data_IF_243235364160
#
_entry.id   IF_243235364160
#
_cell.length_a   1.000
_cell.length_b   1.000
_cell.length_c   1.000
_cell.angle_alpha   90.00
_cell.angle_beta   90.00
_cell.angle_gamma   90.00
#
_symmetry.space_group_name_H-M   'P 1'
#
loop_
_entity.id
_entity.type
_entity.pdbx_description
1 polymer ?
#
# COMPACT_ATOMS: atom_id res chain seq x y z
N UNK A 1 50.83 -4.04 -4.71
CA UNK A 1 49.50 -3.24 -5.32
C UNK A 1 49.41 -1.62 -4.23
N UNK A 2 49.94 -0.76 -5.03
CA UNK A 2 49.71 0.86 -4.16
C UNK A 2 48.03 0.83 -4.13
N UNK A 3 48.22 1.75 -2.31
CA UNK A 3 46.95 2.33 -2.05
C UNK A 3 46.24 2.83 -2.89
N UNK A 4 46.98 3.65 -4.09
CA UNK A 4 45.48 4.44 -5.04
C UNK A 4 45.23 3.61 -5.76
N UNK A 5 45.62 1.79 -6.46
CA UNK A 5 44.65 1.34 -6.78
C UNK A 5 43.82 0.40 -6.44
N UNK A 6 43.99 0.41 -4.49
CA UNK A 6 42.67 -0.17 -3.76
C UNK A 6 41.71 1.13 -3.89
N UNK A 7 41.97 2.11 -3.84
CA UNK A 7 41.44 3.28 -3.56
C UNK A 7 40.65 3.46 -4.97
N UNK A 8 41.03 3.52 -5.86
CA UNK A 8 41.05 3.34 -7.32
C UNK A 8 39.30 2.22 -7.72
N UNK A 9 39.77 0.66 -7.56
CA UNK A 9 38.87 -0.46 -7.14
C UNK A 9 37.95 -0.47 -6.86
N UNK A 10 38.20 -0.20 -5.19
CA UNK A 10 36.96 0.24 -4.31
C UNK A 10 36.03 0.91 -4.68
N UNK A 11 36.39 2.52 -5.53
CA UNK A 11 35.82 3.38 -5.90
C UNK A 11 34.98 2.81 -7.51
N UNK A 12 35.41 1.96 -7.93
CA UNK A 12 35.03 1.10 -9.35
C UNK A 12 33.82 0.07 -8.38
N UNK A 13 33.67 -0.21 -7.12
CA UNK A 13 32.77 -1.28 -7.74
C UNK A 13 31.93 -0.76 -6.85
N UNK A 14 31.94 0.74 -5.68
CA UNK A 14 31.23 1.25 -5.38
C UNK A 14 30.06 2.04 -6.36
N UNK A 15 30.56 2.02 -7.61
CA UNK A 15 30.10 2.89 -8.53
C UNK A 15 28.82 2.23 -9.38
N UNK A 16 29.54 1.02 -9.43
CA UNK A 16 29.06 -0.12 -10.39
C UNK A 16 27.72 -0.92 -9.11
N UNK A 17 27.70 -0.71 -8.13
CA UNK A 17 26.41 -1.16 -6.81
C UNK A 17 25.82 0.18 -7.07
N UNK A 18 26.25 1.19 -7.07
CA UNK A 18 25.12 2.36 -6.66
C UNK A 18 24.50 1.90 -8.40
N UNK A 19 24.80 2.35 -9.21
CA UNK A 19 24.18 1.79 -10.66
C UNK A 19 23.16 0.92 -10.25
N UNK A 20 23.47 -0.36 -10.05
CA UNK A 20 22.72 -1.50 -9.98
C UNK A 20 22.18 -1.42 -9.09
N UNK A 21 21.98 -0.73 -7.77
CA UNK A 21 20.70 -0.38 -7.03
C UNK A 21 19.95 0.40 -7.46
N UNK A 22 20.59 1.48 -8.24
CA UNK A 22 19.80 2.54 -8.66
C UNK A 22 19.05 2.25 -9.77
N UNK A 23 19.42 1.27 -10.92
CA UNK A 23 18.76 0.52 -11.70
C UNK A 23 17.39 -0.52 -11.41
N UNK A 24 17.62 -1.14 -9.86
CA UNK A 24 17.12 -1.47 -9.33
C UNK A 24 15.16 -1.08 -8.71
N UNK A 25 15.93 0.00 -8.33
CA UNK A 25 15.06 1.52 -7.99
C UNK A 25 14.22 2.02 -9.14
N UNK A 26 14.69 2.03 -9.99
CA UNK A 26 14.17 2.43 -11.13
C UNK A 26 12.77 1.77 -12.14
N UNK A 27 13.12 0.27 -11.58
CA UNK A 27 12.11 -0.93 -12.06
C UNK A 27 10.77 -0.43 -10.98
N UNK A 28 11.08 -0.85 -10.04
CA UNK A 28 9.86 -0.80 -8.97
C UNK A 28 8.71 0.32 -8.98
N UNK A 29 9.35 1.33 -9.67
CA UNK A 29 8.85 2.76 -10.14
C UNK A 29 7.77 2.51 -11.12
N UNK A 30 7.76 1.50 -11.82
CA UNK A 30 7.01 0.59 -13.15
C UNK A 30 5.84 -0.16 -12.48
N UNK A 31 4.65 0.31 -12.24
CA UNK A 31 4.35 -0.87 -11.85
C UNK A 31 3.68 -2.55 -12.42
N UNK A 32 3.93 -2.71 -13.76
CA UNK A 32 3.72 -3.62 -14.27
C UNK A 32 5.36 -4.46 -14.33
N UNK A 33 6.40 -4.03 -13.50
CA UNK A 33 7.61 -4.79 -13.03
C UNK A 33 7.16 -5.60 -11.91
N UNK A 34 6.63 -5.17 -10.85
CA UNK A 34 5.64 -6.07 -9.83
C UNK A 34 5.01 -7.42 -10.41
N UNK A 35 4.10 -7.52 -11.32
CA UNK A 35 3.46 -8.49 -12.22
C UNK A 35 4.60 -9.36 -13.04
N UNK A 36 6.03 -9.26 -13.42
CA UNK A 36 6.39 -9.59 -13.88
C UNK A 36 7.09 -10.65 -12.99
N UNK A 37 7.24 -10.94 -11.85
CA UNK A 37 7.54 -12.17 -10.90
C UNK A 37 6.71 -12.30 -9.85
N UNK A 38 5.79 -11.35 -9.28
CA UNK A 38 4.48 -12.32 -8.88
C UNK A 38 2.99 -11.94 -9.99
N UNK A 39 2.98 -13.02 -10.31
CA UNK A 39 1.69 -13.11 -11.47
C UNK A 39 0.17 -13.39 -10.39
N UNK A 40 0.17 -13.90 -9.13
CA UNK A 40 -0.96 -13.71 -8.58
C UNK A 40 -0.83 -13.21 -6.75
N UNK A 41 -1.58 -12.60 -6.91
CA UNK A 41 -2.36 -11.81 -7.39
C UNK A 41 -2.25 -10.31 -8.25
N UNK A 42 -1.12 -10.36 -8.22
CA UNK A 42 -0.41 -8.96 -9.05
C UNK A 42 -1.06 -8.32 -10.16
N UNK A 43 -0.52 -9.11 -11.38
CA UNK A 43 -1.12 -9.57 -12.39
C UNK A 43 -2.77 -9.37 -12.93
N UNK A 44 -3.89 -9.14 -11.88
CA UNK A 44 -5.13 -8.73 -11.88
C UNK A 44 -4.87 -7.65 -11.34
N UNK A 45 -4.12 -7.14 -10.42
CA UNK A 45 -3.76 -5.45 -9.92
C UNK A 45 -3.34 -4.65 -10.93
N UNK A 46 -2.61 -4.95 -11.86
CA UNK A 46 -2.12 -4.41 -12.83
C UNK A 46 -3.02 -3.99 -13.88
N UNK A 47 -4.00 -5.74 -14.37
CA UNK A 47 -5.34 -5.22 -15.22
C UNK A 47 -6.56 -3.92 -14.58
N UNK A 48 -6.70 -4.22 -13.66
CA UNK A 48 -7.53 -3.26 -12.68
C UNK A 48 -7.07 -1.62 -12.71
N UNK A 49 -5.91 -1.65 -12.39
CA UNK A 49 -5.42 -0.03 -12.93
C UNK A 49 -5.60 0.14 -14.48
N UNK A 50 -5.34 -0.88 -15.27
CA UNK A 50 -5.70 -0.38 -16.64
C UNK A 50 -6.55 -0.40 -17.32
N UNK A 51 -7.91 -1.26 -16.66
CA UNK A 51 -8.88 -1.39 -16.73
C UNK A 51 -9.56 0.44 -16.28
N UNK A 52 -9.15 0.96 -15.18
CA UNK A 52 -9.46 1.96 -14.52
C UNK A 52 -9.29 3.11 -15.66
N UNK A 53 -7.93 2.92 -15.90
CA UNK A 53 -6.95 4.04 -17.09
C UNK A 53 -8.39 4.37 -17.68
N UNK A 54 -8.04 3.13 -19.03
CA UNK A 54 -9.27 3.05 -20.20
C UNK A 54 -10.14 3.79 -20.16
N UNK A 55 -11.16 2.97 -19.02
CA UNK A 55 -12.63 2.57 -19.22
C UNK A 55 -13.31 4.37 -17.94
N UNK A 56 -12.69 4.43 -17.15
CA UNK A 56 -12.82 5.91 -16.20
C UNK A 56 -13.94 4.85 -14.99
N UNK A 57 -13.33 3.59 -14.29
CA UNK A 57 -14.17 3.07 -13.52
C UNK A 57 -13.26 2.49 -12.77
N UNK A 58 -12.57 2.41 -11.82
CA UNK A 58 -11.92 2.00 -10.61
C UNK A 58 -12.73 1.05 -9.92
N UNK A 59 -12.36 -0.41 -9.71
CA UNK A 59 -13.16 -1.21 -9.01
C UNK A 59 -12.74 -1.40 -7.40
N UNK A 60 -11.72 -1.05 -7.51
CA UNK A 60 -10.97 -0.82 -6.27
C UNK A 60 -10.12 0.45 -6.08
N UNK A 61 -10.04 0.61 -4.41
CA UNK A 61 -9.47 1.30 -4.03
C UNK A 61 -7.80 1.97 -4.49
N UNK A 62 -7.14 0.71 -4.83
CA UNK A 62 -5.85 0.90 -4.97
C UNK A 62 -6.14 1.22 -6.76
N UNK A 63 -6.63 0.41 -7.50
CA UNK A 63 -7.05 1.02 -9.03
C UNK A 63 -7.71 2.79 -9.46
N UNK A 64 -8.39 2.84 -7.65
CA UNK A 64 -8.43 4.49 -7.88
C UNK A 64 -7.55 5.55 -7.55
N UNK A 65 -6.82 4.86 -7.06
CA UNK A 65 -5.23 6.06 -6.71
C UNK A 65 -4.58 6.09 -7.73
N UNK A 66 -4.31 5.00 -8.73
CA UNK A 66 -3.54 4.92 -9.83
C UNK A 66 -4.04 5.59 -10.91
N UNK A 67 -5.47 6.53 -10.45
CA UNK A 67 -6.06 7.40 -11.61
C UNK A 67 -5.12 8.59 -11.34
N UNK A 68 -5.07 9.60 -12.29
CA UNK A 68 -4.70 10.72 -12.72
C UNK A 68 -5.49 11.82 -11.78
N UNK A 69 -4.67 12.62 -11.09
CA UNK A 69 -5.17 13.98 -10.43
C UNK A 69 -5.40 14.99 -10.62
N UNK A 70 -5.16 16.48 -10.30
CA UNK A 70 -4.79 17.68 -10.73
C UNK A 70 -3.63 17.76 -10.07
N UNK A 71 -3.22 17.12 -9.13
CA UNK A 71 -2.54 17.12 -7.89
C UNK A 71 -1.08 16.06 -8.14
N UNK A 72 -1.33 15.34 -9.09
CA UNK A 72 -0.52 14.34 -9.78
C UNK A 72 -1.42 13.65 -10.57
N UNK A 73 -0.29 14.09 -12.02
CA UNK A 73 -0.80 13.60 -13.18
C UNK A 73 -0.19 12.33 -13.74
N UNK A 74 0.41 11.46 -12.83
CA UNK A 74 1.18 10.28 -12.83
C UNK A 74 0.01 9.51 -12.21
N UNK A 75 -0.24 9.29 -11.01
CA UNK A 75 -1.39 8.98 -10.18
C UNK A 75 0.03 8.10 -9.44
N UNK A 76 -0.83 7.27 -8.14
CA UNK A 76 -0.33 6.83 -7.17
C UNK A 76 0.16 4.90 -7.68
N UNK A 77 1.79 5.41 -7.62
CA UNK A 77 2.28 3.91 -8.35
C UNK A 77 2.72 2.64 -6.71
N UNK A 78 2.62 1.17 -7.28
CA UNK A 78 2.09 0.08 -6.33
C UNK A 78 3.43 0.78 -5.02
N UNK A 79 5.01 1.46 -6.00
CA UNK A 79 5.76 1.26 -4.35
C UNK A 79 5.29 2.80 -3.65
N UNK A 80 4.58 3.68 -3.86
CA UNK A 80 3.81 4.50 -2.90
C UNK A 80 3.44 3.85 -1.99
N UNK A 81 2.89 3.21 -1.82
CA UNK A 81 1.92 2.45 -0.62
C UNK A 81 2.99 0.96 -0.76
N UNK A 82 3.80 0.20 -0.92
CA UNK A 82 4.62 -0.84 -0.66
C UNK A 82 6.32 -0.76 -0.33
N UNK A 83 6.20 0.29 -1.17
CA UNK A 83 8.15 1.36 -0.88
C UNK A 83 8.00 0.79 0.61
N UNK A 84 7.62 0.93 1.65
CA UNK A 84 7.91 1.10 2.78
C UNK A 84 8.12 2.93 3.10
N UNK A 85 7.49 3.11 4.44
CA UNK A 85 7.40 4.41 5.13
C UNK A 85 8.65 4.99 5.57
N UNK A 86 9.36 6.10 5.54
CA UNK A 86 10.90 6.21 5.66
C UNK A 86 11.81 5.34 5.46
N UNK A 87 13.09 6.14 5.65
CA UNK A 87 14.23 5.53 6.11
C UNK A 87 14.17 3.81 6.33
N UNK A 88 13.97 3.36 7.57
CA UNK A 88 14.17 2.24 8.12
C UNK A 88 12.66 1.14 7.25
N UNK A 89 11.60 1.74 6.51
CA UNK A 89 10.37 0.68 6.32
C UNK A 89 10.90 0.82 4.73
N UNK A 90 11.81 1.87 4.23
CA UNK A 90 12.55 1.31 2.98
C UNK A 90 13.61 0.72 3.10
N UNK A 91 14.42 0.12 3.47
CA UNK A 91 15.30 -0.64 3.97
C UNK A 91 14.29 -2.10 4.24
N UNK A 92 13.28 -2.29 4.69
CA UNK A 92 12.81 -3.34 5.17
C UNK A 92 12.49 -3.81 3.61
N UNK A 93 11.77 -2.67 3.28
CA UNK A 93 11.23 -3.24 1.80
C UNK A 93 11.96 -4.22 0.72
N UNK A 94 13.34 -3.52 0.52
CA UNK A 94 13.88 -3.82 -0.16
C UNK A 94 14.51 -5.02 0.00
N UNK A 95 15.09 -5.45 1.63
CA UNK A 95 15.11 -6.49 1.90
C UNK A 95 14.47 -7.67 1.88
N UNK A 96 12.87 -7.20 1.55
CA UNK A 96 11.91 -8.36 1.52
C UNK A 96 11.96 -8.40 0.12
N UNK A 97 11.84 -7.87 -0.53
CA UNK A 97 12.29 -7.44 -2.73
C UNK A 97 13.69 -8.24 -2.90
N UNK A 98 14.71 -8.18 -1.99
CA UNK A 98 15.56 -8.85 -2.78
C UNK A 98 15.89 -10.98 -2.07
N UNK A 99 14.91 -10.80 -0.61
CA UNK A 99 14.48 -12.18 -0.87
C UNK A 99 14.01 -12.76 -1.51
N UNK A 100 12.61 -12.39 -1.50
CA UNK A 100 11.54 -12.49 -3.46
C UNK A 100 12.01 -12.69 -4.21
N UNK A 101 13.39 -12.10 -4.85
CA UNK A 101 14.50 -12.29 -6.03
C UNK A 101 15.05 -13.25 -5.74
N UNK A 102 15.62 -13.58 -4.95
CA UNK A 102 16.37 -14.76 -4.63
C UNK A 102 14.94 -16.16 -5.02
N UNK A 103 14.13 -15.84 -4.18
CA UNK A 103 13.11 -17.10 -3.81
C UNK A 103 12.78 -17.11 -5.20
N UNK A 104 11.88 -16.39 -6.26
CA UNK A 104 11.87 -16.39 -8.10
C UNK A 104 13.26 -16.66 -8.70
N UNK A 105 13.88 -16.72 -8.58
CA UNK A 105 15.25 -17.39 -9.59
C UNK A 105 15.76 -18.78 -9.16
N UNK A 106 15.51 -18.94 -7.92
CA UNK A 106 15.65 -20.21 -7.58
C UNK A 106 14.48 -21.22 -7.80
N UNK A 107 13.47 -20.68 -8.72
CA UNK A 107 12.27 -21.34 -8.55
C UNK A 107 11.58 -22.33 -6.90
N UNK A 108 11.38 -21.22 -5.97
CA UNK A 108 11.08 -21.47 -4.67
C UNK A 108 10.16 -20.38 -4.33
N UNK A 109 9.33 -20.12 -5.24
CA UNK A 109 8.56 -18.64 -5.20
C UNK A 109 7.08 -19.53 -4.87
N UNK A 110 6.43 -18.74 -4.14
CA UNK A 110 4.90 -19.00 -4.16
C UNK A 110 3.92 -18.35 -4.48
N UNK A 111 2.81 -18.77 -4.77
CA UNK A 111 1.93 -18.38 -6.09
C UNK A 111 0.15 -19.03 -5.31
N UNK A 112 -0.80 -18.02 -4.64
CA UNK A 112 -0.63 -16.53 -4.57
C UNK A 112 0.80 -16.01 -3.80
N UNK A 113 0.85 -14.58 -3.98
CA UNK A 113 2.04 -13.72 -3.19
C UNK A 113 1.27 -13.63 -1.97
N UNK A 114 2.29 -13.90 -1.11
CA UNK A 114 1.19 -13.12 0.24
C UNK A 114 1.81 -11.71 0.69
N UNK A 115 1.27 -10.51 1.17
CA UNK A 115 1.69 -10.10 1.92
C UNK A 115 1.86 -9.90 3.08
N UNK A 116 3.65 -10.23 3.47
CA UNK A 116 3.81 -10.64 4.81
C UNK A 116 3.44 -10.17 6.05
N UNK A 117 3.58 -8.44 5.50
CA UNK A 117 3.01 -7.92 6.67
C UNK A 117 1.86 -6.78 6.30
N UNK A 118 0.87 -6.70 6.96
CA UNK A 118 0.09 -4.86 6.38
C UNK A 118 0.98 -4.02 6.47
N UNK A 119 0.34 -3.02 5.83
CA UNK A 119 0.92 -1.48 5.70
C UNK A 119 0.70 -0.85 7.00
N UNK A 120 1.69 0.10 7.61
CA UNK A 120 0.87 0.26 8.82
C UNK A 120 0.36 1.67 8.10
N UNK A 121 -0.43 2.82 9.17
CA UNK A 121 -1.22 3.38 8.66
C UNK A 121 -0.71 5.09 8.21
N UNK A 122 1.10 5.11 8.41
CA UNK A 122 1.77 5.77 8.01
C UNK A 122 1.64 5.80 6.40
N UNK A 123 1.99 4.77 5.77
CA UNK A 123 1.30 4.71 4.49
C UNK A 123 0.35 5.59 3.88
N UNK A 124 -1.08 5.47 4.69
CA UNK A 124 -1.98 6.50 4.04
C UNK A 124 -1.23 7.87 4.81
N UNK A 125 -1.44 8.23 5.67
CA UNK A 125 -0.94 9.79 6.45
C UNK A 125 0.03 10.35 5.74
N UNK A 126 0.85 9.75 5.00
CA UNK A 126 1.83 10.11 4.36
C UNK A 126 1.21 11.49 2.90
N UNK A 127 0.28 11.22 2.64
CA UNK A 127 -0.83 11.65 1.52
C UNK A 127 -2.05 12.12 2.32
N UNK A 128 -2.55 11.45 3.28
CA UNK A 128 -4.29 11.91 3.98
C UNK A 128 -3.61 12.25 5.22
N UNK A 129 -3.22 13.78 5.33
CA UNK A 129 -2.37 13.43 6.93
C UNK A 129 -3.63 14.51 7.63
N UNK A 130 -4.79 15.26 6.69
CA UNK A 130 -6.42 15.85 7.16
C UNK A 130 -7.24 15.10 7.35
N UNK A 131 -6.89 13.95 7.36
CA UNK A 131 -8.08 12.77 7.61
C UNK A 131 -9.03 12.78 8.83
N UNK A 132 -8.76 13.42 9.82
CA UNK A 132 -8.85 14.04 10.89
C UNK A 132 -9.91 15.17 11.57
N UNK A 133 -9.43 15.81 10.78
CA UNK A 133 -9.52 17.24 10.48
C UNK A 133 -11.07 17.97 10.27
N UNK A 134 -11.49 17.15 9.98
CA UNK A 134 -13.89 17.35 9.19
C UNK A 134 -14.49 16.29 10.17
N UNK A 135 -15.43 16.72 11.33
CA UNK A 135 -15.98 16.44 12.09
C UNK A 135 -17.47 15.84 11.13
N UNK A 136 -17.87 15.84 10.51
CA UNK A 136 -18.75 15.57 9.33
C UNK A 136 -18.98 14.29 9.53
N UNK A 137 -20.42 13.74 9.96
CA UNK A 137 -20.89 12.38 9.76
C UNK A 137 -20.32 11.83 8.74
N UNK A 138 -19.96 11.56 7.91
CA UNK A 138 -18.97 11.30 6.92
C UNK A 138 -17.67 10.62 7.55
N UNK A 139 -17.12 11.57 8.33
CA UNK A 139 -16.33 11.30 8.75
C UNK A 139 -15.87 10.76 10.11
N UNK A 140 -17.41 10.87 11.03
CA UNK A 140 -17.04 10.92 12.49
C UNK A 140 -16.21 9.78 12.87
N UNK A 141 -16.42 8.63 11.87
CA UNK A 141 -15.72 7.39 12.55
C UNK A 141 -13.71 7.78 12.95
N UNK A 142 -13.32 8.49 12.19
CA UNK A 142 -11.90 9.21 12.30
C UNK A 142 -11.52 10.27 13.07
N UNK A 143 -12.99 11.04 13.57
CA UNK A 143 -12.69 12.09 14.74
C UNK A 143 -12.71 11.19 16.22
N UNK A 144 -13.99 10.42 15.87
CA UNK A 144 -14.40 9.15 17.53
C UNK A 144 -13.26 8.51 17.49
N UNK A 145 -12.25 7.90 17.27
CA UNK A 145 -10.74 7.29 17.41
C UNK A 145 -10.19 8.52 18.30
N UNK A 146 -10.50 9.79 18.99
CA UNK A 146 -9.93 10.56 19.70
C UNK A 146 -10.33 10.68 21.13
N UNK A 147 -11.78 9.29 21.21
CA UNK A 147 -12.50 9.41 22.40
C UNK A 147 -11.81 8.44 23.47
N UNK A 148 -12.22 8.87 24.49
CA UNK A 148 -12.00 7.34 25.54
C UNK A 148 -13.10 6.55 25.17
N UNK A 149 -11.96 5.43 25.24
CA UNK A 149 -13.12 3.82 25.27
C UNK A 149 -13.46 3.51 23.37
N UNK A 150 -12.76 4.24 22.76
CA UNK A 150 -13.02 3.54 21.44
C UNK A 150 -11.83 3.03 20.86
N UNK A 151 -12.15 1.76 20.45
CA UNK A 151 -10.85 0.53 20.43
C UNK A 151 -9.78 1.10 18.90
N UNK A 152 -8.03 1.07 19.83
CA UNK A 152 -7.12 2.11 19.17
C UNK A 152 -6.59 0.93 18.67
N UNK A 153 -7.21 -0.04 18.13
CA UNK A 153 -5.80 -0.96 17.48
C UNK A 153 -6.56 -1.22 15.39
N UNK A 154 -7.77 -0.57 15.30
CA UNK A 154 -8.90 -0.05 14.09
C UNK A 154 -7.36 0.69 13.39
N UNK A 155 -6.82 -0.02 12.25
CA UNK A 155 -6.07 1.31 11.33
C UNK A 155 -6.95 1.29 9.55
N UNK A 156 -6.54 1.67 8.78
CA UNK A 156 -6.83 2.51 7.77
C UNK A 156 -7.49 1.40 6.90
N UNK A 157 -6.58 0.36 6.62
CA UNK A 157 -6.91 -0.80 6.34
C UNK A 157 -7.94 -1.83 6.33
N UNK A 158 -8.11 -1.91 7.63
CA UNK A 158 -9.02 -2.69 8.19
C UNK A 158 -10.94 -2.59 8.02
N UNK A 159 -10.60 -0.94 7.24
CA UNK A 159 -12.47 -0.32 6.83
C UNK A 159 -11.79 -0.12 5.21
N UNK A 160 -10.73 0.48 4.77
CA UNK A 160 -10.28 0.74 3.75
C UNK A 160 -9.54 -0.46 2.57
N UNK A 161 -10.02 -1.75 2.36
CA UNK A 161 -9.52 -2.72 2.04
C UNK A 161 -9.18 -2.50 0.23
N UNK A 162 -7.82 -2.38 0.64
CA UNK A 162 -7.27 -1.63 -0.94
C UNK A 162 -7.19 -2.15 -2.13
N UNK A 163 -7.27 -3.33 -2.08
CA UNK A 163 -7.67 -4.88 -3.45
C UNK A 163 -9.00 -5.17 -3.26
N UNK A 164 -9.85 -4.90 -2.48
CA UNK A 164 -11.08 -5.39 -2.59
C UNK A 164 -12.21 -4.70 -3.61
N UNK A 165 -12.87 -5.26 -3.82
CA UNK A 165 -14.08 -4.86 -5.11
C UNK A 165 -14.89 -3.59 -4.12
N UNK A 166 -14.78 -2.42 -4.78
CA UNK A 166 -15.90 -1.22 -4.20
C UNK A 166 -16.06 -0.33 -5.47
N UNK A 167 -16.12 1.03 -4.72
CA UNK A 167 -17.09 1.93 -5.77
C UNK A 167 -16.36 3.37 -4.60
N UNK A 168 -16.49 4.25 -5.76
CA UNK A 168 -16.27 5.60 -5.02
C UNK A 168 -17.64 6.33 -4.17
N UNK A 169 -18.74 5.96 -4.80
CA UNK A 169 -19.67 6.26 -3.64
C UNK A 169 -20.27 5.97 -2.44
N UNK A 170 -19.31 4.51 -2.11
CA UNK A 170 -19.26 3.81 -0.98
C UNK A 170 -18.25 4.47 -0.28
N UNK A 171 -17.06 5.09 -0.70
CA UNK A 171 -15.88 5.07 -0.13
C UNK A 171 -14.62 4.11 -0.49
N UNK A 172 -14.75 3.13 -1.24
CA UNK A 172 -14.12 1.63 -1.35
C UNK A 172 -14.21 0.99 -0.19
N UNK A 173 -15.88 1.19 1.04
CA UNK A 173 -15.81 0.45 1.85
C UNK A 173 -16.79 -0.70 1.22
N UNK A 174 -16.26 -2.05 2.43
CA UNK A 174 -17.62 -3.16 1.85
C UNK A 174 -18.11 -3.21 3.18
N UNK A 175 -19.41 -3.15 3.36
CA UNK A 175 -20.38 -3.34 4.15
C UNK A 175 -19.75 -4.48 5.14
N UNK A 176 -19.93 -6.03 4.19
CA UNK A 176 -19.30 -7.54 5.00
C UNK A 176 -18.15 -7.09 5.97
N UNK A 177 -17.31 -6.07 5.51
CA UNK A 177 -16.01 -6.18 6.26
C UNK A 177 -16.48 -4.83 7.73
N UNK A 178 -17.18 -3.86 6.98
CA UNK A 178 -16.92 -2.93 7.75
C UNK A 178 -18.08 -2.81 8.88
N UNK A 179 -18.74 -3.30 8.79
CA UNK A 179 -19.90 -3.34 9.86
C UNK A 179 -20.11 -4.02 10.87
N UNK A 180 -18.85 -5.29 10.97
CA UNK A 180 -18.66 -5.99 12.12
C UNK A 180 -17.70 -4.75 13.21
N UNK A 181 -16.94 -3.89 12.47
CA UNK A 181 -16.01 -2.94 13.25
C UNK A 181 -16.65 -1.89 13.81
N UNK A 182 -17.35 -1.48 13.19
CA UNK A 182 -18.60 -0.39 13.91
C UNK A 182 -19.32 -0.89 14.53
N UNK A 183 -20.02 -2.16 14.81
CA UNK A 183 -20.60 -2.83 15.42
C UNK A 183 -19.78 -2.83 16.90
N UNK A 184 -18.77 -3.50 16.83
CA UNK A 184 -17.59 -3.30 17.82
C UNK A 184 -17.25 -2.14 18.51
N UNK A 185 -16.91 -1.04 17.62
CA UNK A 185 -17.07 -0.09 18.24
C UNK A 185 -18.25 0.73 18.93
N UNK A 186 -19.21 0.33 18.18
CA UNK A 186 -20.53 1.08 18.91
C UNK A 186 -20.60 0.48 20.21
N UNK A 187 -20.58 -1.16 20.63
CA UNK A 187 -20.27 -1.91 21.75
C UNK A 187 -19.79 -1.35 23.24
N UNK A 188 -18.43 -1.15 22.51
CA UNK A 188 -17.35 -0.54 23.33
C UNK A 188 -17.94 0.81 23.98
N UNK A 189 -18.46 1.62 22.92
CA UNK A 189 -18.67 3.33 23.57
C UNK A 189 -20.04 3.36 24.11
N UNK A 190 -21.28 1.87 24.25
CA UNK A 190 -22.53 2.17 24.56
C UNK A 190 -23.10 2.42 24.12
N UNK A 191 -22.69 3.26 22.45
CA UNK A 191 -23.82 3.91 21.90
C UNK A 191 -23.57 3.62 20.22
N UNK A 192 -24.39 4.20 19.37
CA UNK A 192 -24.92 3.86 17.84
C UNK A 192 -25.52 3.07 17.88
N UNK A 193 -25.97 2.51 16.11
CA UNK A 193 -26.43 1.69 15.72
C UNK A 193 -25.44 0.17 15.77
N UNK A 194 -26.49 -0.66 16.28
CA UNK A 194 -25.87 -2.12 15.99
C UNK A 194 -26.97 -3.14 15.07
N UNK A 195 -26.50 -4.34 14.84
CA UNK A 195 -27.82 -5.20 14.06
C UNK A 195 -27.33 -4.71 12.56
N UNK A 196 -26.14 -4.07 12.21
CA UNK A 196 -25.74 -3.16 10.45
C UNK A 196 -25.70 -4.46 9.69
N UNK A 197 -25.61 -5.44 10.46
CA UNK A 197 -25.45 -6.56 9.32
C UNK A 197 -26.64 -7.53 9.14
N UNK A 198 -27.70 -6.87 9.59
CA UNK A 198 -29.04 -8.06 9.58
C UNK A 198 -30.11 -7.70 8.08
#
# INVERSE_FOLDING_TARGET
>A
MTPRRWAFFIGLVVLALAAGTGGAVALEEHDPFCAACHTEPETTYVRQIEMAQTQGFAETLAAFHALPTDADADGVRCIDCHGGVGVRGRVMALATAAGDTVKFVSGRYEQPAHLSEPFPDETCIQCHADYADDPAFENHVHWAFAEEGAPTDIRCADCHVSHAPGNDFDLYLSRPVVFPLCEECHAALGRGPTDMGQ
#
